data_IF_738044769085
#
_entry.id   IF_738044769085
#
_cell.length_a   1.000
_cell.length_b   1.000
_cell.length_c   1.000
_cell.angle_alpha   90.00
_cell.angle_beta   90.00
_cell.angle_gamma   90.00
#
_symmetry.space_group_name_H-M   'P 1'
#
loop_
_entity.id
_entity.type
_entity.pdbx_description
1 polymer ?
#
# COMPACT_ATOMS: atom_id res chain seq x y z
N UNK A 1 12.99 -17.09 -18.32
CA UNK A 1 12.35 -16.64 -17.12
C UNK A 1 11.31 -15.38 -18.47
N UNK A 2 9.65 -16.21 -18.21
CA UNK A 2 8.88 -15.25 -18.52
C UNK A 2 8.94 -14.30 -17.80
N UNK A 3 8.68 -13.12 -18.47
CA UNK A 3 8.91 -11.49 -18.05
C UNK A 3 7.60 -11.31 -17.53
N UNK A 4 7.31 -10.96 -16.17
CA UNK A 4 5.95 -10.38 -15.48
C UNK A 4 5.34 -9.03 -16.29
N UNK A 5 4.07 -9.06 -16.57
CA UNK A 5 3.51 -7.44 -17.02
C UNK A 5 4.01 -6.59 -16.35
N UNK A 6 4.02 -5.74 -16.24
CA UNK A 6 3.91 -4.45 -15.81
C UNK A 6 3.00 -4.20 -15.37
N UNK A 7 2.27 -3.24 -14.08
CA UNK A 7 1.11 -3.12 -13.47
C UNK A 7 1.09 -1.62 -13.84
N UNK A 8 0.78 -1.10 -14.97
CA UNK A 8 0.35 -0.29 -15.66
C UNK A 8 -1.06 0.47 -15.18
N UNK A 9 -1.46 1.58 -14.53
CA UNK A 9 -2.38 1.82 -14.07
C UNK A 9 -3.17 0.85 -13.03
N UNK A 10 -2.36 0.30 -12.35
CA UNK A 10 -3.21 -0.51 -11.28
C UNK A 10 -2.12 -0.08 -10.05
N UNK A 11 -3.20 0.40 -8.94
CA UNK A 11 -2.91 0.76 -7.34
C UNK A 11 -2.88 -0.13 -6.67
N UNK A 12 -3.43 -1.08 -6.73
CA UNK A 12 -3.82 -2.01 -5.80
C UNK A 12 -3.17 -3.67 -5.63
N UNK A 13 -2.20 -3.54 -4.47
CA UNK A 13 -1.44 -4.48 -4.29
C UNK A 13 -2.10 -5.92 -4.49
N UNK A 14 -3.26 -6.21 -3.93
CA UNK A 14 -3.72 -7.44 -4.35
C UNK A 14 -3.79 -7.90 -5.93
N UNK A 15 -4.51 -7.56 -6.65
CA UNK A 15 -4.48 -6.74 -8.19
C UNK A 15 -3.44 -7.31 -8.56
N UNK A 16 -2.25 -6.76 -8.26
CA UNK A 16 -0.75 -7.19 -8.58
C UNK A 16 -0.70 -8.44 -8.71
N UNK A 17 -0.44 -8.53 -7.61
CA UNK A 17 -0.32 -10.67 -7.12
C UNK A 17 -0.78 -11.37 -7.99
N UNK A 18 -2.11 -11.37 -7.61
CA UNK A 18 -2.95 -12.23 -7.97
C UNK A 18 -3.35 -12.23 -9.84
N UNK A 19 -2.98 -10.95 -10.33
CA UNK A 19 -2.90 -10.81 -11.83
C UNK A 19 -1.30 -11.15 -12.23
N UNK A 20 -0.65 -11.89 -11.33
CA UNK A 20 0.89 -11.96 -11.76
C UNK A 20 1.84 -11.16 -12.67
N UNK A 21 1.70 -10.28 -12.03
CA UNK A 21 2.14 -8.71 -12.29
C UNK A 21 3.22 -8.35 -11.56
N UNK A 22 4.70 -7.88 -12.41
CA UNK A 22 5.64 -7.38 -12.10
C UNK A 22 5.06 -5.92 -10.51
N UNK A 23 5.95 -6.98 -9.18
CA UNK A 23 5.48 -6.05 -7.94
C UNK A 23 6.95 -6.12 -7.95
N UNK A 24 7.69 -4.68 -7.29
CA UNK A 24 8.83 -4.79 -6.42
C UNK A 24 8.95 -4.59 -5.33
N UNK A 25 9.58 -5.60 -4.42
CA UNK A 25 9.66 -6.08 -3.21
C UNK A 25 10.25 -4.61 -2.49
N UNK A 26 9.51 -3.88 -1.58
CA UNK A 26 10.04 -2.95 -0.85
C UNK A 26 9.30 -3.03 0.68
N UNK A 27 8.72 -4.76 0.89
CA UNK A 27 8.65 -5.10 2.17
C UNK A 27 9.26 -4.93 3.04
N UNK A 28 10.35 -5.08 3.32
CA UNK A 28 11.27 -4.89 4.30
C UNK A 28 11.33 -3.49 4.72
N UNK A 29 11.13 -2.78 4.04
CA UNK A 29 11.40 -0.86 4.45
C UNK A 29 9.57 -0.93 5.05
N UNK A 30 8.23 -1.83 4.36
CA UNK A 30 7.61 -1.43 5.10
C UNK A 30 7.35 -1.91 6.59
N UNK A 31 8.09 -3.52 6.50
CA UNK A 31 8.10 -3.37 8.03
C UNK A 31 8.77 -2.70 9.36
N UNK A 32 10.04 -1.83 8.93
CA UNK A 32 10.41 -0.86 9.44
C UNK A 32 9.74 -0.16 9.96
N UNK A 33 8.85 0.42 8.78
CA UNK A 33 7.89 1.41 8.84
C UNK A 33 6.80 1.57 9.77
N UNK A 34 6.90 0.07 9.74
CA UNK A 34 5.37 -0.32 11.08
C UNK A 34 5.82 -0.54 12.23
N UNK A 35 7.22 -1.16 12.52
CA UNK A 35 7.83 -1.52 13.78
C UNK A 35 8.24 -0.19 14.57
N UNK A 36 8.97 0.46 13.82
CA UNK A 36 9.96 1.61 14.52
C UNK A 36 9.62 2.64 14.33
N UNK A 37 8.51 3.65 13.59
CA UNK A 37 7.88 4.53 13.78
C UNK A 37 6.60 5.13 14.75
N UNK A 38 7.06 6.63 15.03
CA UNK A 38 5.53 7.51 15.97
C UNK A 38 4.34 7.87 14.70
N UNK A 39 5.31 8.56 14.16
CA UNK A 39 4.48 9.45 12.89
C UNK A 39 5.53 9.35 11.59
N UNK A 40 5.05 9.03 10.73
CA UNK A 40 5.49 9.40 9.35
C UNK A 40 4.69 10.45 8.11
N UNK A 41 5.64 11.19 7.81
CA UNK A 41 5.10 12.20 6.68
C UNK A 41 5.21 11.64 5.37
N UNK A 42 4.19 11.10 4.10
CA UNK A 42 4.02 10.88 3.26
C UNK A 42 3.79 11.97 2.05
N UNK A 43 5.16 12.71 1.74
CA UNK A 43 5.09 13.81 0.54
C UNK A 43 4.02 13.25 -0.67
N UNK A 44 3.70 14.24 -1.35
CA UNK A 44 2.62 14.40 -2.15
C UNK A 44 3.18 14.43 -3.78
N UNK A 45 4.33 14.25 -4.01
CA UNK A 45 4.67 14.28 -5.33
C UNK A 45 3.69 13.30 -6.46
N UNK A 46 3.42 13.96 -7.25
CA UNK A 46 2.50 13.03 -8.38
C UNK A 46 2.64 11.44 -8.84
N UNK A 47 2.44 10.57 -9.14
CA UNK A 47 2.85 9.11 -9.45
C UNK A 47 3.88 8.77 -8.72
N UNK A 48 4.10 9.10 -7.39
CA UNK A 48 4.98 8.11 -6.74
C UNK A 48 4.83 6.91 -5.92
N UNK A 49 3.77 6.73 -6.19
CA UNK A 49 3.50 4.92 -5.74
C UNK A 49 3.01 5.36 -4.11
N UNK A 50 2.57 6.45 -3.75
CA UNK A 50 1.66 6.19 -2.51
C UNK A 50 0.48 5.07 -1.99
N UNK A 51 -0.46 5.56 -2.89
CA UNK A 51 -1.44 4.45 -3.20
C UNK A 51 -1.66 3.00 -3.37
N UNK A 52 0.18 2.41 -4.01
CA UNK A 52 0.25 1.09 -4.21
C UNK A 52 0.66 0.87 -2.54
N UNK A 53 1.91 1.96 -1.86
CA UNK A 53 1.82 1.54 -0.74
C UNK A 53 0.84 1.59 0.69
N UNK A 54 -0.03 2.41 0.02
CA UNK A 54 -1.19 2.58 1.27
C UNK A 54 -2.51 0.98 1.37
N UNK A 55 -2.11 0.54 -0.09
CA UNK A 55 -2.78 -1.00 -0.76
C UNK A 55 -2.05 -2.31 -0.18
N UNK A 56 -0.77 -2.41 0.16
CA UNK A 56 0.05 -2.79 0.40
C UNK A 56 0.02 -3.01 2.42
N UNK A 57 0.11 -1.87 2.69
CA UNK A 57 -0.51 -1.58 4.06
C UNK A 57 -1.90 -2.08 4.72
N UNK A 58 -2.84 -1.64 3.71
CA UNK A 58 -3.73 -2.78 4.27
C UNK A 58 -4.25 -4.43 3.83
N UNK A 59 -3.41 -4.77 3.44
CA UNK A 59 -3.05 -6.47 2.87
C UNK A 59 -2.53 -6.72 3.99
N UNK A 60 -1.30 -5.89 4.54
CA UNK A 60 -0.58 -6.54 6.00
C UNK A 60 -1.55 -6.27 6.74
N UNK A 61 -2.09 -5.13 7.28
CA UNK A 61 -2.98 -5.37 8.56
C UNK A 61 -4.44 -5.79 8.46
N UNK A 62 -5.12 -6.60 7.28
CA UNK A 62 -6.32 -6.99 7.26
C UNK A 62 -5.16 -8.73 7.39
N UNK A 63 -3.84 -8.87 7.78
CA UNK A 63 -3.38 -10.47 7.89
C UNK A 63 -3.63 -11.36 6.70
N UNK A 64 -3.33 -10.55 5.52
CA UNK A 64 -3.75 -11.09 4.30
C UNK A 64 -2.33 -12.01 3.60
N UNK A 65 -1.64 -12.58 4.66
CA UNK A 65 -0.75 -13.11 4.49
C UNK A 65 -0.35 -13.82 2.89
N UNK A 66 -0.91 -14.69 2.68
CA UNK A 66 -0.81 -15.42 1.52
C UNK A 66 -0.36 -14.70 0.18
N UNK A 67 -0.82 -13.31 -0.01
CA UNK A 67 -0.85 -12.22 -0.75
C UNK A 67 1.06 -11.36 -0.97
N UNK A 68 1.62 -12.01 0.54
CA UNK A 68 2.99 -11.73 0.48
C UNK A 68 4.02 -12.66 -0.10
N UNK A 69 3.70 -14.14 -0.39
CA UNK A 69 4.21 -15.36 -0.48
C UNK A 69 5.31 -14.95 -1.65
N UNK A 70 6.47 -14.96 -1.26
CA UNK A 70 7.85 -14.89 -2.09
C UNK A 70 8.67 -13.20 -1.92
N UNK A 71 7.74 -12.46 -0.82
CA UNK A 71 8.40 -11.45 -0.34
C UNK A 71 9.19 -11.20 0.85
N UNK A 72 9.65 -10.63 1.34
CA UNK A 72 10.74 -10.09 2.13
C UNK A 72 9.72 -10.55 3.39
N UNK A 73 8.90 -9.66 3.56
CA UNK A 73 7.99 -9.62 4.92
C UNK A 73 6.90 -11.04 5.01
N UNK A 74 7.13 -12.02 4.27
CA UNK A 74 6.06 -13.03 4.54
C UNK A 74 7.14 -14.10 5.55
N UNK A 75 8.72 -13.81 5.09
CA UNK A 75 9.67 -14.98 5.90
C UNK A 75 10.22 -14.02 7.32
N UNK A 76 9.78 -12.53 7.43
CA UNK A 76 10.08 -12.23 8.42
C UNK A 76 9.29 -12.42 9.96
N UNK A 77 9.74 -11.85 11.30
CA UNK A 77 8.88 -11.84 12.36
C UNK A 77 7.53 -11.44 12.37
N UNK A 78 6.89 -10.86 11.64
CA UNK A 78 6.04 -10.04 11.29
C UNK A 78 4.54 -10.75 12.17
N UNK A 79 3.81 -10.36 13.19
CA UNK A 79 2.90 -10.90 13.55
C UNK A 79 1.63 -10.20 12.75
N UNK A 80 1.38 -11.70 12.07
CA UNK A 80 -0.36 -11.60 10.77
C UNK A 80 -1.17 -11.47 11.57
N UNK A 81 -1.35 -10.62 12.67
CA UNK A 81 -2.96 -10.66 13.52
C UNK A 81 -3.70 -9.75 12.52
N UNK A 82 -4.95 -9.89 12.28
CA UNK A 82 -5.29 -9.17 11.41
C UNK A 82 -6.42 -7.81 12.72
N UNK A 83 -6.33 -6.56 12.05
CA UNK A 83 -6.79 -5.26 12.69
C UNK A 83 -8.12 -5.02 11.25
N UNK A 84 -9.23 -4.40 12.11
CA UNK A 84 -9.69 -3.98 11.12
C UNK A 84 -9.60 -2.05 10.61
N UNK A 85 -9.70 -2.13 9.33
CA UNK A 85 -8.79 -1.15 8.69
C UNK A 85 -9.82 0.04 7.79
N UNK A 86 -9.70 1.09 8.32
CA UNK A 86 -10.76 2.05 7.92
C UNK A 86 -9.68 2.69 6.77
N UNK A 87 -10.17 2.81 5.64
CA UNK A 87 -9.46 3.20 4.37
C UNK A 87 -10.37 4.94 3.56
N UNK A 88 -9.50 5.63 4.25
CA UNK A 88 -10.17 6.74 3.78
C UNK A 88 -9.48 7.29 2.08
N UNK A 89 -10.37 7.33 1.15
CA UNK A 89 -10.29 8.18 0.26
C UNK A 89 -10.66 9.92 0.31
N UNK A 90 -9.28 10.33 0.08
CA UNK A 90 -10.10 11.82 -0.02
C UNK A 90 -9.09 12.83 -1.21
N UNK A 91 -8.81 12.06 -2.56
CA UNK A 91 -8.29 12.99 -3.44
C UNK A 91 -9.31 13.53 -4.55
N UNK A 92 -10.99 13.22 -4.14
CA UNK A 92 -12.12 13.87 -4.85
C UNK A 92 -12.42 14.65 -4.29
N UNK A 93 -12.09 14.91 -2.61
CA UNK A 93 -13.08 15.74 -1.86
C UNK A 93 -12.31 17.23 -2.66
N UNK A 94 -13.10 18.36 -3.05
CA UNK A 94 -12.63 20.11 -3.12
C UNK A 94 -13.27 20.22 -1.76
N UNK A 95 -12.39 21.56 -1.55
CA UNK A 95 -12.11 22.03 -0.16
C UNK A 95 -13.22 23.30 -0.36
N UNK A 96 -14.20 23.63 0.01
CA UNK A 96 -15.16 24.83 -0.25
C UNK A 96 -14.42 25.73 0.70
N UNK A 97 -13.29 26.57 -0.64
CA UNK A 97 -12.99 27.81 0.05
C UNK A 97 -14.21 28.88 0.48
N UNK A 98 -13.84 29.64 1.17
CA UNK A 98 -14.95 30.36 1.89
C UNK A 98 -15.36 31.34 1.26
N UNK A 99 -14.90 31.72 0.11
CA UNK A 99 -14.95 32.44 -1.39
C UNK A 99 -16.50 32.06 -1.79
N UNK A 100 -17.25 30.94 -1.34
CA UNK A 100 -18.81 30.34 -1.59
C UNK A 100 -20.02 31.05 -0.63
N UNK A 101 -19.15 30.73 0.19
CA UNK A 101 -21.00 31.42 0.82
C UNK A 101 -21.33 32.82 0.70
N UNK A 102 -22.52 32.66 0.05
CA UNK A 102 -22.95 33.98 0.10
C UNK A 102 -24.29 34.09 1.22
#
# INVERSE_FOLDING_TARGET
MELKPLPIGIQEFEKIVTEGRLYVDKTEYIYRLITGGVVYFLSRPRRFGKSLLVSTLEAIFKGQRDLFRGLWIHGSDYDWRPYPVIRMDLSVIQADTAAGVK
#
